data_IF_262126908754
#
_entry.id   IF_262126908754
#
_cell.length_a   1.000
_cell.length_b   1.000
_cell.length_c   1.000
_cell.angle_alpha   90.00
_cell.angle_beta   90.00
_cell.angle_gamma   90.00
#
_symmetry.space_group_name_H-M   'P 1'
#
loop_
_entity.id
_entity.type
_entity.pdbx_description
1 polymer ?
#
# COMPACT_ATOMS: atom_id res chain seq x y z
N UNK A 1 24.23 -4.88 -1.19
CA UNK A 1 23.29 -4.72 0.17
C UNK A 1 24.78 -4.65 1.11
N UNK A 2 24.58 -3.34 1.83
CA UNK A 2 25.75 -3.34 2.63
C UNK A 2 26.76 -1.76 2.35
N UNK A 3 26.41 -1.67 1.52
CA UNK A 3 27.04 -0.47 1.26
C UNK A 3 27.07 1.09 2.06
N UNK A 4 28.01 1.77 3.00
CA UNK A 4 27.07 3.38 3.43
C UNK A 4 27.10 4.06 2.79
N UNK A 5 25.80 4.87 3.40
CA UNK A 5 25.18 5.61 2.85
C UNK A 5 26.19 6.98 1.79
N UNK A 6 27.04 7.53 2.29
CA UNK A 6 28.03 8.05 1.53
C UNK A 6 28.62 7.21 0.02
N UNK A 7 28.57 6.07 0.63
CA UNK A 7 28.98 5.12 -0.97
C UNK A 7 28.09 5.09 -1.88
N UNK A 8 26.62 5.55 -2.04
CA UNK A 8 25.70 5.30 -2.25
C UNK A 8 25.06 6.31 -3.41
N UNK A 9 24.82 6.32 -4.19
CA UNK A 9 23.60 7.54 -4.74
C UNK A 9 22.75 7.77 -3.72
N UNK A 10 22.06 9.02 -3.80
CA UNK A 10 20.96 8.86 -3.28
C UNK A 10 19.92 8.71 -3.70
N UNK A 11 19.50 7.57 -2.80
CA UNK A 11 18.52 6.55 -2.99
C UNK A 11 17.72 6.03 -1.86
N UNK A 12 16.10 6.28 -1.74
CA UNK A 12 15.51 5.61 -0.81
C UNK A 12 15.95 4.68 0.21
N UNK A 13 16.52 3.78 -0.39
CA UNK A 13 17.46 1.84 -0.28
C UNK A 13 18.19 2.68 0.50
N UNK A 14 18.76 3.58 0.52
CA UNK A 14 20.27 4.05 1.03
C UNK A 14 20.00 4.58 2.52
N UNK A 15 18.91 5.24 2.39
CA UNK A 15 18.17 5.71 3.89
C UNK A 15 17.92 4.70 4.53
N UNK A 16 16.70 3.55 3.83
CA UNK A 16 16.25 2.39 4.87
C UNK A 16 17.55 1.55 4.87
N UNK A 17 18.13 1.43 4.43
CA UNK A 17 19.83 0.53 4.95
C UNK A 17 20.21 0.90 6.08
N UNK A 18 20.44 2.18 6.45
CA UNK A 18 21.09 3.44 7.20
C UNK A 18 20.02 3.27 8.63
N UNK A 19 18.94 2.86 8.72
CA UNK A 19 17.81 2.62 9.68
C UNK A 19 18.24 1.34 10.39
N UNK A 20 17.95 0.46 9.58
CA UNK A 20 17.92 -0.92 9.30
C UNK A 20 19.16 -1.43 10.39
N UNK A 21 20.42 -0.72 9.75
CA UNK A 21 21.95 -1.17 10.45
C UNK A 21 22.11 -0.09 11.59
N UNK A 22 21.35 1.03 12.37
CA UNK A 22 21.65 1.94 13.03
C UNK A 22 20.75 1.01 14.03
N UNK A 23 19.40 0.34 14.08
CA UNK A 23 18.68 -0.16 14.71
C UNK A 23 19.60 -1.42 15.22
N UNK A 24 20.06 -2.23 14.36
CA UNK A 24 20.82 -3.46 14.67
C UNK A 24 22.00 -3.19 16.13
N UNK A 25 22.71 -2.04 15.35
CA UNK A 25 24.07 -1.58 16.28
C UNK A 25 24.05 -0.79 17.43
N UNK A 26 22.94 -0.19 17.30
CA UNK A 26 22.36 1.08 18.13
C UNK A 26 21.44 0.54 19.20
N UNK A 27 21.06 -0.85 18.92
CA UNK A 27 19.11 -1.38 19.16
C UNK A 27 18.54 -0.46 20.13
N UNK A 28 18.34 0.73 19.10
CA UNK A 28 17.12 1.82 19.65
C UNK A 28 16.03 2.13 18.12
N UNK A 29 14.92 1.87 18.36
CA UNK A 29 13.75 2.00 17.49
C UNK A 29 14.31 3.08 16.78
N UNK A 30 13.60 2.83 14.71
CA UNK A 30 14.08 3.97 14.10
C UNK A 30 12.54 4.59 13.22
N UNK A 31 12.39 5.32 12.98
CA UNK A 31 11.03 6.12 12.23
C UNK A 31 11.75 6.81 10.93
N UNK A 32 11.03 6.52 10.02
CA UNK A 32 10.75 6.98 8.43
C UNK A 32 9.75 7.69 8.38
N UNK A 33 9.63 9.31 8.11
CA UNK A 33 8.70 9.90 7.99
C UNK A 33 8.44 10.66 6.36
N UNK A 34 7.58 10.23 5.69
CA UNK A 34 7.51 10.47 4.61
C UNK A 34 6.55 11.67 4.16
N UNK A 35 6.71 12.27 3.87
CA UNK A 35 5.81 13.87 3.87
C UNK A 35 6.24 14.72 2.35
N UNK A 36 4.99 15.15 1.88
CA UNK A 36 4.59 15.78 0.86
C UNK A 36 2.99 16.05 0.54
N UNK A 37 3.07 16.76 -0.67
CA UNK A 37 1.79 16.85 -1.10
C UNK A 37 0.76 15.75 -1.65
N UNK A 38 -0.13 16.37 -2.07
CA UNK A 38 -1.11 15.02 -3.08
C UNK A 38 -0.41 14.91 -4.15
N UNK A 39 -0.11 13.21 -4.63
CA UNK A 39 1.00 12.97 -5.96
C UNK A 39 2.32 13.44 -5.70
N UNK A 40 2.61 13.97 -4.85
CA UNK A 40 4.34 13.63 -4.50
C UNK A 40 4.67 12.19 -4.51
N UNK A 41 3.84 10.98 -5.00
CA UNK A 41 5.31 9.41 -4.57
C UNK A 41 4.61 9.00 -2.89
N UNK A 42 4.35 9.48 -2.16
CA UNK A 42 4.46 8.99 -0.92
C UNK A 42 4.82 7.35 -0.51
N UNK A 43 2.95 7.11 -1.22
CA UNK A 43 2.99 5.60 -1.17
C UNK A 43 3.46 5.16 -1.95
N UNK A 44 4.08 5.46 -3.22
CA UNK A 44 4.91 4.59 -3.84
C UNK A 44 6.59 4.27 -3.05
N UNK A 45 6.83 5.38 -2.80
CA UNK A 45 7.96 5.67 -1.51
C UNK A 45 7.79 4.28 -0.93
N UNK A 46 6.44 4.39 0.15
CA UNK A 46 6.47 3.94 0.80
C UNK A 46 6.90 2.32 0.73
N UNK A 47 6.17 1.89 -0.17
CA UNK A 47 6.16 0.17 -1.12
C UNK A 47 7.95 -0.09 -1.06
N UNK A 48 8.01 0.91 -1.77
CA UNK A 48 10.06 0.88 -1.83
C UNK A 48 10.27 -0.04 -0.37
N UNK A 49 10.27 1.33 0.60
CA UNK A 49 11.31 0.99 1.83
C UNK A 49 10.68 -0.37 2.13
N UNK A 50 9.28 -0.59 2.39
CA UNK A 50 8.65 -1.80 2.52
C UNK A 50 9.02 -3.25 2.27
N UNK A 51 9.26 -3.11 1.01
CA UNK A 51 9.89 -4.32 -0.58
C UNK A 51 11.32 -4.15 0.56
N UNK A 52 12.48 -3.21 0.45
CA UNK A 52 13.27 -3.07 0.77
C UNK A 52 13.57 -4.06 2.30
N UNK A 53 13.11 -3.68 3.56
CA UNK A 53 12.82 -4.52 4.65
C UNK A 53 12.48 -5.70 4.87
N UNK A 54 11.33 -5.97 4.00
CA UNK A 54 11.15 -7.59 3.23
C UNK A 54 12.22 -8.37 2.80
N UNK A 55 12.86 -8.08 1.92
CA UNK A 55 14.33 -8.82 1.16
C UNK A 55 15.34 -8.92 2.27
N UNK A 56 15.64 -7.86 3.09
CA UNK A 56 17.26 -7.80 3.80
C UNK A 56 16.52 -8.82 5.29
N UNK A 57 15.30 -8.68 5.66
CA UNK A 57 14.27 -9.57 7.25
C UNK A 57 14.83 -10.87 6.48
N UNK A 58 13.92 -11.11 5.52
CA UNK A 58 14.04 -12.15 4.95
C UNK A 58 15.60 -13.24 4.86
N UNK A 59 16.57 -12.49 4.13
CA UNK A 59 17.76 -12.93 3.81
C UNK A 59 18.75 -13.90 4.90
N UNK A 60 18.60 -13.49 6.11
CA UNK A 60 19.57 -14.02 7.12
C UNK A 60 19.63 -15.16 7.91
N UNK A 61 18.83 -15.98 7.34
CA UNK A 61 18.80 -17.59 7.63
C UNK A 61 18.64 -18.33 6.84
N UNK A 62 17.74 -18.30 5.74
CA UNK A 62 17.59 -19.12 4.81
C UNK A 62 19.11 -19.68 3.82
N UNK A 63 19.87 -21.06 4.42
CA UNK A 63 20.18 -21.97 3.67
C UNK A 63 19.51 -22.56 2.43
N UNK A 64 19.77 -22.27 1.00
CA UNK A 64 18.59 -22.63 -0.02
C UNK A 64 18.28 -24.31 0.12
N UNK A 65 16.73 -23.88 0.83
CA UNK A 65 16.12 -24.89 1.27
C UNK A 65 14.92 -24.63 0.27
N UNK A 66 14.81 -25.07 -0.96
CA UNK A 66 13.54 -25.13 -2.19
C UNK A 66 12.35 -24.38 -1.73
N UNK A 67 12.16 -23.05 -1.99
CA UNK A 67 10.74 -22.29 -1.71
C UNK A 67 10.13 -23.12 -2.14
N UNK A 68 9.23 -23.08 -1.71
CA UNK A 68 7.85 -24.04 -1.81
C UNK A 68 6.67 -22.90 -2.68
N UNK A 69 6.47 -22.98 -4.08
CA UNK A 69 6.15 -21.04 -4.71
C UNK A 69 4.90 -21.18 -4.05
N UNK A 70 4.69 -21.92 -3.22
CA UNK A 70 3.16 -21.54 -2.67
C UNK A 70 3.20 -21.39 -1.37
N UNK A 71 4.00 -21.02 -0.59
CA UNK A 71 3.58 -20.86 0.38
C UNK A 71 4.35 -18.89 0.90
N UNK A 72 3.10 -18.21 0.42
CA UNK A 72 2.82 -16.70 0.85
C UNK A 72 3.95 -16.49 2.17
N UNK A 73 5.25 -15.53 2.17
CA UNK A 73 5.70 -15.57 3.73
C UNK A 73 4.84 -14.16 3.98
N UNK A 74 5.48 -14.16 5.89
CA UNK A 74 5.38 -12.84 6.59
C UNK A 74 5.71 -11.91 5.66
N UNK A 75 6.68 -11.43 4.74
CA UNK A 75 7.36 -10.09 3.49
C UNK A 75 6.70 -10.20 2.64
N UNK A 76 5.78 -11.25 1.93
CA UNK A 76 4.94 -11.02 1.27
C UNK A 76 3.58 -10.40 1.48
N UNK A 77 3.12 -10.84 3.09
CA UNK A 77 1.94 -10.68 3.13
C UNK A 77 1.88 -8.95 3.59
N UNK A 78 3.06 -8.54 4.25
CA UNK A 78 3.42 -7.10 4.57
C UNK A 78 3.32 -6.13 3.19
N UNK A 79 3.93 -6.40 1.94
CA UNK A 79 3.79 -6.06 0.53
C UNK A 79 2.23 -6.37 -0.08
N UNK A 80 1.75 -6.81 0.06
CA UNK A 80 0.50 -7.47 -0.68
C UNK A 80 -1.06 -6.91 0.47
N UNK A 81 -0.47 -6.02 1.77
CA UNK A 81 -1.75 -5.50 2.31
C UNK A 81 -1.85 -3.99 1.57
N UNK A 82 -0.72 -3.32 1.03
CA UNK A 82 -1.04 -2.33 0.42
C UNK A 82 -2.09 -2.35 -0.72
N UNK A 83 -2.54 -3.23 -1.65
CA UNK A 83 -2.92 -3.23 -2.43
C UNK A 83 -4.66 -3.25 -1.91
N UNK A 84 -4.82 -3.98 -1.06
CA UNK A 84 -5.84 -3.88 -0.23
C UNK A 84 -6.25 -2.21 0.25
N UNK A 85 -5.01 -1.95 0.89
CA UNK A 85 -5.11 -0.88 1.90
C UNK A 85 -5.40 0.31 0.31
N UNK A 86 -5.29 0.22 -0.38
CA UNK A 86 -5.72 1.39 -1.83
C UNK A 86 -6.88 1.19 -2.40
N UNK A 87 -7.33 -0.39 -2.25
CA UNK A 87 -8.81 -0.52 -2.67
C UNK A 87 -9.68 0.31 -2.05
N UNK A 88 -9.43 0.08 -0.61
CA UNK A 88 -10.31 0.71 0.17
C UNK A 88 -10.36 2.38 0.25
N UNK A 89 -9.29 2.59 0.38
CA UNK A 89 -8.39 3.95 1.12
C UNK A 89 -8.18 4.93 0.37
N UNK A 90 -7.83 4.74 -1.50
CA UNK A 90 -7.48 5.47 -1.97
C UNK A 90 -8.69 5.43 -3.19
N UNK A 91 -8.95 7.07 -3.63
CA UNK A 91 -9.26 7.86 -4.71
C UNK A 91 -8.95 8.41 -5.65
N UNK A 92 -9.52 8.45 -6.80
CA UNK A 92 -9.00 9.74 -7.97
C UNK A 92 -9.80 10.93 -7.03
N UNK A 93 -8.80 11.65 -7.46
CA UNK A 93 -8.68 13.09 -7.40
C UNK A 93 -8.61 14.31 -8.55
N UNK A 94 -9.23 15.56 -8.16
CA UNK A 94 -8.60 16.20 -9.93
C UNK A 94 -7.34 16.07 -10.13
N UNK A 95 -6.42 15.97 -9.00
CA UNK A 95 -5.10 16.47 -9.15
C UNK A 95 -4.24 14.75 -9.21
N UNK A 96 -4.94 13.91 -9.12
CA UNK A 96 -4.32 12.05 -8.67
C UNK A 96 -5.32 11.06 -9.13
N UNK A 97 -4.77 10.31 -9.98
CA UNK A 97 -5.85 9.13 -9.69
C UNK A 97 -5.84 7.99 -8.86
N UNK A 98 -4.61 8.47 -8.27
CA UNK A 98 -4.78 7.06 -6.87
C UNK A 98 -3.99 7.78 -5.68
N UNK A 99 -5.24 8.81 -4.99
CA UNK A 99 -4.64 9.39 -3.79
C UNK A 99 -5.13 8.76 -2.83
N UNK A 100 -4.15 8.77 -1.60
CA UNK A 100 -4.83 8.24 -0.37
C UNK A 100 -5.62 8.88 0.10
N UNK A 101 -6.76 8.81 0.51
CA UNK A 101 -7.43 9.45 1.56
C UNK A 101 -7.34 9.11 3.20
N UNK A 102 -6.56 8.53 3.84
CA UNK A 102 -6.44 8.28 4.50
C UNK A 102 -4.92 8.24 4.90
N UNK A 103 -4.62 8.25 6.20
CA UNK A 103 -3.35 7.80 6.55
C UNK A 103 -2.47 7.06 7.15
N UNK A 104 -1.76 6.44 7.35
CA UNK A 104 -1.43 4.93 8.01
C UNK A 104 0.11 5.05 8.65
N UNK A 105 0.13 4.28 9.51
CA UNK A 105 1.70 4.53 10.28
C UNK A 105 1.77 2.89 10.28
N UNK A 106 2.80 2.38 9.79
CA UNK A 106 3.29 1.07 9.69
C UNK A 106 4.65 1.02 10.34
N UNK A 107 4.19 -0.34 11.66
CA UNK A 107 5.45 -0.52 12.06
C UNK A 107 5.74 -2.02 11.57
N UNK A 108 7.20 -2.08 11.63
CA UNK A 108 7.62 -3.36 11.40
C UNK A 108 9.01 -3.72 12.40
N UNK A 109 8.26 -5.09 12.94
CA UNK A 109 9.30 -5.54 14.27
C UNK A 109 10.19 -6.14 13.59
N UNK A 110 11.45 -6.18 14.04
CA UNK A 110 12.54 -7.01 13.84
C UNK A 110 12.84 -7.46 15.14
N UNK A 111 13.57 -9.19 14.63
CA UNK A 111 13.69 -9.97 16.06
C UNK A 111 15.63 -9.57 15.91
N UNK A 112 16.16 -9.64 17.20
CA UNK A 112 17.48 -9.17 17.68
C UNK A 112 18.40 -9.98 16.56
N UNK A 113 17.85 -10.95 15.68
CA UNK A 113 18.77 -11.46 14.87
C UNK A 113 18.54 -10.76 13.17
N UNK A 114 17.91 -9.38 13.65
CA UNK A 114 17.46 -8.82 11.66
C UNK A 114 16.17 -9.36 10.99
N UNK A 115 15.67 -10.23 11.54
CA UNK A 115 14.29 -11.10 10.92
C UNK A 115 13.30 -10.06 10.65
N UNK A 116 12.30 -10.12 9.93
CA UNK A 116 11.08 -9.57 10.08
C UNK A 116 10.56 -10.53 10.88
N UNK A 117 9.78 -9.93 12.19
CA UNK A 117 8.95 -10.85 13.16
C UNK A 117 7.44 -10.56 13.02
N UNK A 118 7.03 -9.05 12.90
CA UNK A 118 5.76 -9.02 12.72
C UNK A 118 5.42 -7.71 12.35
N UNK A 119 4.39 -7.41 11.61
CA UNK A 119 3.85 -6.29 11.11
C UNK A 119 2.65 -5.46 11.93
N UNK A 120 2.57 -3.81 11.58
CA UNK A 120 1.29 -3.74 12.43
C UNK A 120 1.16 -2.19 11.53
N UNK A 121 -0.03 -1.96 11.50
CA UNK A 121 -0.36 -1.34 10.45
C UNK A 121 -1.51 -0.38 11.42
N UNK A 122 -1.41 0.92 11.44
CA UNK A 122 -2.64 1.71 12.50
C UNK A 122 -2.93 2.77 11.00
N UNK A 123 -4.53 3.34 11.01
CA UNK A 123 -4.65 3.96 10.21
C UNK A 123 -5.73 4.83 10.83
N UNK A 124 -5.18 6.09 10.03
CA UNK A 124 -6.01 7.63 10.86
C UNK A 124 -6.95 8.07 9.34
N UNK A 125 -7.48 8.88 10.10
CA UNK A 125 -8.15 10.48 9.38
C UNK A 125 -8.93 9.56 7.86
N UNK A 126 -9.41 8.81 8.05
CA UNK A 126 -10.23 8.07 6.53
C UNK A 126 -11.27 9.53 6.57
N UNK A 127 -11.17 9.97 4.83
CA UNK A 127 -12.14 11.10 4.80
C UNK A 127 -13.83 10.32 4.27
N UNK A 128 -14.51 9.84 5.57
CA UNK A 128 -15.56 9.44 5.09
C UNK A 128 -16.92 10.23 4.57
N UNK A 129 -16.72 12.07 4.15
CA UNK A 129 -17.63 12.29 3.23
C UNK A 129 -17.48 12.12 2.14
N UNK A 130 -16.25 11.28 1.75
CA UNK A 130 -15.97 11.19 0.12
C UNK A 130 -16.99 9.89 -0.67
N UNK A 131 -17.68 8.95 0.35
CA UNK A 131 -18.60 8.18 0.50
C UNK A 131 -20.16 8.35 0.19
N UNK A 132 -20.24 10.12 1.28
CA UNK A 132 -21.25 10.60 0.35
C UNK A 132 -21.82 11.40 -0.42
N UNK A 133 -20.25 12.21 -0.95
CA UNK A 133 -20.62 13.39 -1.80
C UNK A 133 -19.01 13.06 -2.80
N UNK A 134 -18.72 12.91 -4.08
CA UNK A 134 -17.90 13.30 -4.89
C UNK A 134 -17.96 14.83 -5.38
N UNK A 135 -17.04 15.39 -5.49
CA UNK A 135 -17.36 16.36 -6.38
C UNK A 135 -16.49 16.71 -8.14
N UNK A 136 -17.21 17.02 -8.90
CA UNK A 136 -16.85 17.22 -10.23
C UNK A 136 -15.05 16.83 -10.46
N UNK A 137 -15.27 15.61 -11.11
CA UNK A 137 -13.48 15.52 -11.66
C UNK A 137 -13.04 14.46 -10.91
N UNK A 138 -14.03 13.95 -9.59
CA UNK A 138 -13.39 13.17 -8.05
C UNK A 138 -14.55 11.63 -8.88
N UNK A 139 -13.55 11.04 -8.12
CA UNK A 139 -13.93 9.17 -7.68
C UNK A 139 -14.26 8.85 -6.65
N UNK A 140 -15.48 8.03 -6.46
CA UNK A 140 -15.13 7.48 -4.89
C UNK A 140 -14.32 6.32 -4.48
N UNK A 141 -14.23 5.89 -3.48
CA UNK A 141 -13.13 4.78 -3.26
C UNK A 141 -12.88 3.55 -4.42
N UNK A 142 -12.27 3.15 -4.77
CA UNK A 142 -11.52 2.51 -5.79
C UNK A 142 -12.58 0.87 -5.64
N UNK A 143 -12.63 0.20 -4.40
CA UNK A 143 -13.14 -1.27 -4.14
C UNK A 143 -14.48 -1.18 -4.97
N UNK A 144 -15.33 0.14 -4.90
CA UNK A 144 -16.54 -0.08 -5.34
C UNK A 144 -16.84 -0.41 -6.93
N UNK A 145 -15.72 0.03 -7.87
CA UNK A 145 -15.79 0.25 -9.49
C UNK A 145 -14.97 -0.86 -9.21
N UNK A 146 -13.79 -1.69 -8.56
CA UNK A 146 -13.21 -3.00 -8.19
C UNK A 146 -14.66 -4.14 -8.22
N UNK A 147 -15.41 -3.85 -7.35
CA UNK A 147 -16.75 -4.96 -7.22
C UNK A 147 -17.21 -4.71 -8.49
N UNK A 148 -17.49 -3.44 -9.12
CA UNK A 148 -18.62 -3.76 -10.17
C UNK A 148 -17.35 -3.94 -12.15
N UNK A 149 -16.82 -4.28 -11.81
CA UNK A 149 -15.48 -4.77 -12.63
C UNK A 149 -15.61 -6.47 -13.90
N UNK A 150 -16.90 -6.62 -13.09
CA UNK A 150 -17.29 -8.35 -13.12
C UNK A 150 -15.39 -9.16 -13.31
N UNK A 151 -14.56 -8.88 -12.89
CA UNK A 151 -13.60 -9.74 -12.03
C UNK A 151 -14.08 -11.30 -11.70
N UNK A 152 -14.98 -11.44 -10.52
CA UNK A 152 -15.56 -12.03 -9.91
C UNK A 152 -17.10 -11.74 -10.01
N UNK A 153 -17.79 -12.38 -10.80
CA UNK A 153 -19.25 -11.69 -11.11
C UNK A 153 -20.04 -12.40 -10.43
N UNK A 154 -19.84 -13.41 -9.55
CA UNK A 154 -20.75 -13.71 -8.49
C UNK A 154 -20.95 -12.45 -7.15
N UNK A 155 -19.84 -11.83 -7.10
CA UNK A 155 -20.19 -10.93 -6.14
C UNK A 155 -20.89 -9.54 -6.34
N UNK A 156 -21.54 -9.21 -7.20
CA UNK A 156 -22.66 -8.46 -7.94
C UNK A 156 -23.37 -9.06 -7.58
N UNK A 157 -24.38 -11.11 -7.78
CA UNK A 157 -24.96 -11.38 -7.35
C UNK A 157 -25.25 -11.26 -5.87
N UNK A 158 -24.05 -11.51 -5.27
CA UNK A 158 -24.12 -12.11 -3.76
C UNK A 158 -24.18 -10.43 -2.91
N UNK A 159 -24.37 -9.36 -3.73
CA UNK A 159 -24.31 -8.41 -3.08
C UNK A 159 -25.65 -7.31 -3.40
N UNK A 160 -26.29 -8.21 -4.15
CA UNK A 160 -27.70 -7.27 -4.48
C UNK A 160 -27.42 -6.47 -5.67
N UNK A 161 -26.34 -6.68 -6.42
CA UNK A 161 -25.92 -5.44 -7.56
C UNK A 161 -26.66 -5.41 -8.54
N UNK A 162 -27.65 -5.50 -8.31
CA UNK A 162 -28.37 -5.59 -9.79
C UNK A 162 -29.01 -4.51 -10.50
N UNK A 163 -28.76 -3.32 -10.54
CA UNK A 163 -28.59 -2.15 -11.19
C UNK A 163 -27.20 -1.37 -11.71
N UNK A 164 -26.98 -1.32 -13.18
CA UNK A 164 -26.44 -0.54 -13.40
C UNK A 164 -25.08 0.47 -12.35
N UNK A 165 -24.37 0.50 -12.42
CA UNK A 165 -23.11 1.17 -11.59
C UNK A 165 -23.93 2.58 -11.22
N UNK A 166 -24.08 3.25 -12.49
CA UNK A 166 -24.57 4.57 -12.35
C UNK A 166 -25.71 4.52 -11.95
N UNK A 167 -26.54 3.76 -11.60
CA UNK A 167 -27.74 3.97 -10.47
C UNK A 167 -27.49 4.12 -9.41
N UNK A 168 -26.02 3.62 -8.87
CA UNK A 168 -25.90 4.07 -7.24
C UNK A 168 -25.71 5.08 -6.45
N UNK A 169 -26.23 5.88 -6.41
CA UNK A 169 -26.24 7.44 -5.77
C UNK A 169 -24.98 7.58 -5.06
N UNK A 170 -24.36 7.30 -4.32
CA UNK A 170 -22.90 7.22 -3.69
C UNK A 170 -21.74 6.81 -3.81
N UNK A 171 -22.05 6.22 -5.30
CA UNK A 171 -20.72 5.66 -6.10
C UNK A 171 -20.87 6.54 -7.66
N UNK A 172 -21.98 7.15 -7.81
CA UNK A 172 -21.95 8.04 -9.15
C UNK A 172 -22.15 9.02 -9.50
N UNK A 173 -21.64 10.07 -8.50
CA UNK A 173 -22.46 11.52 -8.52
C UNK A 173 -20.99 12.48 -9.29
N UNK A 174 -20.19 11.52 -9.58
CA UNK A 174 -19.05 12.33 -10.51
C UNK A 174 -18.67 11.35 -11.66
N UNK A 175 -17.31 10.91 -11.47
CA UNK A 175 -16.53 10.23 -12.75
C UNK A 175 -16.66 9.02 -12.06
N UNK A 176 -17.06 8.29 -13.03
CA UNK A 176 -17.30 6.83 -12.88
C UNK A 176 -16.20 6.10 -13.19
N UNK A 177 -15.07 6.42 -14.06
CA UNK A 177 -14.00 5.50 -14.88
C UNK A 177 -12.39 6.79 -14.30
N UNK A 178 -11.57 6.15 -14.77
CA UNK A 178 -10.35 7.10 -14.63
C UNK A 178 -9.36 6.54 -16.12
N UNK A 179 -8.61 7.46 -16.25
CA UNK A 179 -7.77 7.23 -17.61
C UNK A 179 -6.57 6.18 -17.46
N UNK A 180 -6.31 5.11 -18.40
CA UNK A 180 -5.52 4.36 -17.84
C UNK A 180 -5.39 3.31 -16.45
N UNK A 181 -6.54 2.96 -15.92
CA UNK A 181 -6.50 2.62 -15.03
C UNK A 181 -8.03 1.24 -14.94
N UNK A 182 -7.29 0.21 -14.83
CA UNK A 182 -8.39 -0.85 -15.11
C UNK A 182 -8.73 -1.54 -13.57
N UNK A 183 -10.06 -1.02 -13.76
CA UNK A 183 -10.40 -1.59 -12.18
C UNK A 183 -10.64 -3.52 -12.46
N UNK A 184 -10.49 -3.94 -13.42
CA UNK A 184 -10.41 -5.47 -13.11
C UNK A 184 -9.34 -5.86 -13.02
N UNK A 185 -7.93 -5.59 -12.77
CA UNK A 185 -6.62 -5.88 -12.83
C UNK A 185 -6.41 -5.08 -11.21
#
# INVERSE_FOLDING_TARGET
MGKRRTEMPPHLFAVSDQAYRNMLQDHENQSMLITGESGAGKTENTKKVIAYFASVGASQNAGKTVVDEKKVTLEDQIVQTNPVLEAFGNAKTVRNNNSSRFGKFIRIHFSRAGRVASCDIEHYLLEKSRVIRQAPGERCYHIFYQIFSDFKPELKKALELDKPLKDYWFVAQAELAIDGVNDKE
#
